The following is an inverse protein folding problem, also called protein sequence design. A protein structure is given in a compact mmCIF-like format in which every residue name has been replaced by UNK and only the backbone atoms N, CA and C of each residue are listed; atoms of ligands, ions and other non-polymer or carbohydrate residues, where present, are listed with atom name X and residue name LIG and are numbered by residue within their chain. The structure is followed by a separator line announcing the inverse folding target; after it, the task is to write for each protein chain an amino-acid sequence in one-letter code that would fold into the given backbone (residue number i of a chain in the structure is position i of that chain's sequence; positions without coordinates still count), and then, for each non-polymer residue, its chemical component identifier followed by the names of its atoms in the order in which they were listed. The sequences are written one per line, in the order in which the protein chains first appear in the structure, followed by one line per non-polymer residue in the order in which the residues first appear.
data_IF_816683733578
#
_entry.id   IF_816683733578
#
_cell.length_a   1.000
_cell.length_b   1.000
_cell.length_c   1.000
_cell.angle_alpha   90.00
_cell.angle_beta   90.00
_cell.angle_gamma   90.00
#
_symmetry.space_group_name_H-M   'P 1'
#
loop_
_entity.id
_entity.type
_entity.pdbx_description
1 polymer ?
#
# COMPACT_ATOMS: atom_id res chain seq x y z
N UNK A 1 -21.18 -19.15 -20.41
CA UNK A 1 -20.52 -18.08 -19.42
C UNK A 1 -20.60 -18.45 -17.69
N UNK A 2 -22.24 -18.87 -17.38
CA UNK A 2 -22.50 -19.18 -16.07
C UNK A 2 -21.71 -20.59 -15.35
N UNK A 3 -21.44 -21.47 -16.44
CA UNK A 3 -20.89 -22.72 -15.55
C UNK A 3 -19.19 -22.14 -15.22
N UNK A 4 -18.22 -21.49 -15.84
CA UNK A 4 -17.03 -20.70 -15.26
C UNK A 4 -17.06 -19.85 -14.06
N UNK A 5 -18.12 -19.01 -14.18
CA UNK A 5 -18.45 -18.04 -12.90
C UNK A 5 -18.49 -18.91 -11.68
N UNK A 6 -19.38 -20.17 -11.94
CA UNK A 6 -19.77 -21.02 -10.78
C UNK A 6 -19.06 -22.22 -10.50
N UNK A 7 -17.86 -22.48 -11.49
CA UNK A 7 -16.42 -23.21 -11.28
C UNK A 7 -15.70 -22.33 -10.30
N UNK A 8 -15.53 -21.16 -10.67
CA UNK A 8 -14.11 -20.41 -10.27
C UNK A 8 -15.08 -19.80 -8.60
N UNK A 9 -16.46 -19.81 -8.80
CA UNK A 9 -17.15 -19.40 -7.23
C UNK A 9 -16.61 -20.60 -6.28
N UNK A 10 -16.99 -21.86 -6.56
CA UNK A 10 -16.69 -23.22 -6.47
C UNK A 10 -15.23 -23.26 -5.75
N UNK A 11 -14.30 -23.29 -6.71
CA UNK A 11 -12.85 -23.39 -6.56
C UNK A 11 -12.95 -22.20 -5.33
N UNK A 12 -12.99 -21.35 -5.64
CA UNK A 12 -12.71 -20.00 -3.99
C UNK A 12 -13.11 -20.43 -3.16
N UNK A 13 -14.75 -21.40 -2.96
CA UNK A 13 -15.29 -21.26 -1.81
C UNK A 13 -14.29 -22.67 -1.15
N UNK A 14 -13.90 -23.99 -1.92
CA UNK A 14 -13.32 -25.01 -1.28
C UNK A 14 -11.99 -24.21 -1.14
N UNK A 15 -11.28 -22.72 -1.76
CA UNK A 15 -10.16 -23.35 -1.35
C UNK A 15 -9.77 -21.51 -0.38
N UNK A 16 -10.73 -21.34 -0.02
CA UNK A 16 -11.04 -20.15 1.05
C UNK A 16 -10.09 -20.24 1.83
N UNK A 17 -8.91 -20.87 2.17
CA UNK A 17 -7.81 -20.96 2.83
C UNK A 17 -6.35 -20.89 2.13
N UNK A 18 -6.03 -20.79 1.23
CA UNK A 18 -5.05 -20.72 -0.03
C UNK A 18 -5.16 -19.17 -0.05
N UNK A 19 -6.79 -18.54 -0.23
CA UNK A 19 -6.12 -16.99 -0.64
C UNK A 19 -5.65 -16.18 0.85
N UNK A 20 -5.75 -16.67 1.90
CA UNK A 20 -5.09 -15.82 2.71
C UNK A 20 -3.13 -16.08 2.56
N UNK A 21 -2.79 -17.29 2.29
CA UNK A 21 -1.36 -17.58 1.80
C UNK A 21 -1.21 -17.06 0.33
N UNK A 22 -2.07 -17.20 -0.59
CA UNK A 22 -1.47 -16.45 -1.81
C UNK A 22 -1.30 -14.85 -1.77
N UNK A 23 -2.27 -14.45 -0.80
CA UNK A 23 -2.22 -13.08 -0.91
C UNK A 23 -0.61 -12.73 -0.01
N UNK A 24 -0.67 -13.22 1.00
CA UNK A 24 0.21 -13.14 1.99
C UNK A 24 1.57 -13.60 1.06
N UNK A 25 2.23 -14.30 0.21
CA UNK A 25 2.87 -14.56 -0.57
C UNK A 25 3.33 -13.47 -1.13
N UNK A 26 2.14 -12.90 -1.99
CA UNK A 26 2.31 -11.93 -2.82
C UNK A 26 2.87 -10.34 -1.80
N UNK A 27 2.19 -10.50 -0.87
CA UNK A 27 2.53 -9.42 -0.01
C UNK A 27 4.15 -9.39 0.35
N UNK A 28 4.56 -10.65 0.97
CA UNK A 28 5.95 -10.79 1.44
C UNK A 28 7.04 -10.56 0.35
N UNK A 29 6.52 -11.31 -1.19
CA UNK A 29 7.02 -10.35 -2.00
C UNK A 29 7.56 -8.84 -2.17
N UNK A 30 6.17 -8.28 -2.39
CA UNK A 30 6.14 -6.77 -2.20
C UNK A 30 7.32 -6.03 -1.20
N UNK A 31 7.10 -6.74 0.35
CA UNK A 31 7.87 -6.00 0.79
C UNK A 31 9.58 -6.38 1.39
N UNK A 32 9.83 -7.48 0.12
CA UNK A 32 11.56 -7.63 -0.41
C UNK A 32 11.77 -6.14 -1.13
N UNK A 33 12.90 -6.01 -0.70
CA UNK A 33 13.46 -4.68 -0.99
C UNK A 33 13.94 -4.62 -2.72
N UNK A 34 14.10 -5.80 -3.20
CA UNK A 34 14.53 -5.74 -4.69
C UNK A 34 13.11 -6.37 -5.31
N UNK A 35 12.40 -7.06 -5.19
CA UNK A 35 11.47 -7.52 -5.56
C UNK A 35 10.23 -6.67 -5.99
N UNK A 36 10.07 -5.89 -4.61
CA UNK A 36 8.97 -5.32 -4.20
C UNK A 36 8.45 -4.19 -5.04
N UNK A 37 9.64 -3.43 -5.71
CA UNK A 37 9.19 -2.69 -6.52
C UNK A 37 8.35 -2.84 -8.27
N UNK A 38 8.22 -4.43 -8.56
CA UNK A 38 7.53 -5.39 -9.07
C UNK A 38 6.36 -5.32 -9.51
N UNK A 39 5.64 -5.74 -7.86
CA UNK A 39 4.75 -6.56 -7.67
C UNK A 39 3.85 -5.32 -7.49
N UNK A 40 2.68 -4.99 -7.58
CA UNK A 40 1.59 -4.06 -7.25
C UNK A 40 0.34 -4.91 -6.64
N UNK A 41 1.34 -5.28 -5.01
CA UNK A 41 -0.17 -6.45 -4.40
C UNK A 41 -0.95 -5.02 -3.69
N UNK A 42 -0.99 -3.57 -3.93
CA UNK A 42 -2.05 -2.97 -3.07
C UNK A 42 -3.35 -2.90 -3.99
N UNK A 43 -2.96 -2.83 -5.56
CA UNK A 43 -4.43 -3.34 -5.76
C UNK A 43 -4.80 -4.75 -5.90
N UNK A 44 -4.34 -5.25 -5.60
CA UNK A 44 -4.56 -6.59 -5.13
C UNK A 44 -5.86 -7.05 -3.82
N UNK A 45 -4.71 -5.98 -2.79
CA UNK A 45 -5.52 -6.16 -1.48
C UNK A 45 -6.95 -5.14 -1.35
N UNK A 46 -6.87 -4.09 -2.15
CA UNK A 46 -7.68 -3.48 -2.35
C UNK A 46 -9.33 -4.20 -3.14
N UNK A 47 -8.89 -5.14 -3.83
CA UNK A 47 -10.11 -5.79 -4.84
C UNK A 47 -10.34 -6.87 -3.60
N UNK A 48 -9.25 -7.84 -3.11
CA UNK A 48 -9.35 -8.48 -1.51
C UNK A 48 -10.49 -8.12 -0.71
N UNK A 49 -10.77 -6.61 -0.35
CA UNK A 49 -11.43 -6.38 0.84
C UNK A 49 -12.49 -6.19 -0.15
N UNK A 50 -13.50 -5.78 -1.18
CA UNK A 50 -14.22 -6.38 -2.05
C UNK A 50 -14.57 -7.40 -1.55
N UNK A 51 -13.90 -8.07 -1.81
CA UNK A 51 -14.53 -10.10 -1.80
C UNK A 51 -14.69 -10.14 0.14
N UNK A 52 -13.94 -9.73 0.55
CA UNK A 52 -14.09 -9.55 1.59
C UNK A 52 -15.92 -9.17 2.31
N UNK A 53 -16.00 -8.17 1.71
CA UNK A 53 -17.19 -7.66 1.59
C UNK A 53 -18.40 -8.36 1.07
N UNK A 54 -18.03 -9.24 -0.65
CA UNK A 54 -19.37 -9.89 -0.55
C UNK A 54 -19.25 -11.79 -0.27
N UNK A 55 -18.44 -11.57 1.34
CA UNK A 55 -18.45 -12.70 2.20
C UNK A 55 -17.63 -13.52 0.93
N UNK A 56 -17.04 -13.47 0.04
CA UNK A 56 -16.50 -14.86 -0.56
C UNK A 56 -14.42 -15.51 0.09
N UNK A 57 -14.42 -14.18 0.65
CA UNK A 57 -12.92 -14.30 0.83
C UNK A 57 -13.48 -14.16 2.89
N UNK A 58 -12.60 -15.15 3.73
CA UNK A 58 -12.57 -14.71 5.30
C UNK A 58 -11.45 -13.92 5.71
N UNK A 59 -12.14 -12.91 6.20
CA UNK A 59 -11.13 -11.61 6.68
C UNK A 59 -10.07 -12.08 7.50
N UNK A 60 -10.46 -12.99 8.56
CA UNK A 60 -9.59 -12.76 9.60
C UNK A 60 -7.70 -13.87 8.45
N UNK A 61 -8.27 -14.88 7.94
CA UNK A 61 -7.27 -15.37 7.19
C UNK A 61 -6.43 -14.29 6.17
N UNK A 62 -7.31 -13.81 5.63
CA UNK A 62 -6.96 -12.82 4.22
C UNK A 62 -6.09 -11.46 5.53
N UNK A 63 -6.45 -11.34 6.52
CA UNK A 63 -5.68 -10.03 7.25
C UNK A 63 -4.82 -10.50 8.17
N UNK A 64 -4.84 -11.81 8.68
CA UNK A 64 -3.36 -12.72 8.97
C UNK A 64 -2.38 -13.07 7.94
N UNK A 65 -2.36 -13.49 6.65
CA UNK A 65 -1.71 -13.73 5.97
C UNK A 65 -0.66 -12.67 5.44
N UNK A 66 -1.76 -11.66 5.13
CA UNK A 66 -1.27 -10.15 4.56
C UNK A 66 -0.37 -9.67 5.81
N UNK A 67 -0.45 -10.01 6.83
CA UNK A 67 0.57 -9.09 7.60
C UNK A 67 1.60 -9.91 8.12
N UNK A 68 1.36 -11.22 8.03
CA UNK A 68 2.91 -12.28 8.13
C UNK A 68 3.41 -12.17 7.28
N UNK A 69 2.88 -12.02 5.93
CA UNK A 69 3.51 -12.13 5.09
C UNK A 69 4.72 -10.35 4.48
N UNK A 70 3.80 -9.37 5.04
CA UNK A 70 4.47 -7.90 4.83
C UNK A 70 5.72 -8.44 6.09
N UNK A 71 5.23 -8.60 7.07
CA UNK A 71 6.27 -8.65 8.83
C UNK A 71 7.63 -9.45 8.06
N UNK A 72 7.50 -10.46 8.01
CA UNK A 72 8.29 -11.67 7.00
C UNK A 72 9.13 -11.16 5.62
N UNK A 73 8.89 -9.96 5.09
CA UNK A 73 9.56 -9.69 3.97
C UNK A 73 9.89 -8.67 4.36
N UNK A 74 9.80 -7.78 5.13
CA UNK A 74 10.71 -6.97 6.27
C UNK A 74 11.35 -7.01 6.68
N UNK A 75 11.39 -7.76 7.35
CA UNK A 75 12.51 -8.72 8.38
C UNK A 75 13.48 -9.12 7.45
N UNK A 76 13.26 -9.97 6.64
CA UNK A 76 14.25 -10.51 5.72
C UNK A 76 14.83 -9.58 4.67
N UNK A 77 14.74 -8.16 4.67
CA UNK A 77 15.16 -6.80 3.51
C UNK A 77 15.77 -6.18 5.14
N UNK A 78 15.55 -6.09 6.31
CA UNK A 78 15.78 -5.54 7.12
C UNK A 78 17.63 -6.64 7.61
N UNK A 79 17.44 -7.84 8.02
CA UNK A 79 18.16 -8.79 8.38
C UNK A 79 19.64 -8.66 7.30
N UNK A 80 19.17 -8.68 5.33
CA UNK A 80 19.70 -8.47 4.50
C UNK A 80 20.38 -7.45 4.57
N UNK A 81 19.96 -5.88 5.16
CA UNK A 81 20.49 -4.42 5.07
C UNK A 81 21.61 -4.65 6.26
N UNK A 82 21.46 -5.05 7.43
CA UNK A 82 22.06 -5.40 8.74
C UNK A 82 23.77 -6.45 7.89
N UNK A 83 23.31 -7.17 7.44
CA UNK A 83 24.76 -8.15 6.66
C UNK A 83 25.22 -7.32 5.90
N UNK A 84 24.66 -6.85 4.74
CA UNK A 84 25.27 -6.49 3.83
C UNK A 84 25.96 -4.36 3.78
N UNK A 85 25.62 -4.40 5.17
CA UNK A 85 25.73 -3.18 5.77
C UNK A 85 26.16 -1.67 5.02
N UNK A 86 27.05 -1.03 4.86
CA UNK A 86 27.24 0.24 4.05
C UNK A 86 28.00 -0.22 2.58
N UNK A 87 28.78 -0.94 2.49
CA UNK A 87 29.84 -1.59 1.46
C UNK A 87 28.82 -1.47 0.21
N UNK A 88 27.39 -2.18 0.66
CA UNK A 88 26.88 -2.71 -0.40
C UNK A 88 25.85 -1.23 -0.84
N UNK A 89 25.72 -0.27 -0.29
CA UNK A 89 25.78 0.82 -1.18
C UNK A 89 26.72 1.63 -1.62
N UNK A 90 27.98 1.24 -1.65
CA UNK A 90 29.17 1.77 -2.39
C UNK A 90 28.87 1.16 -3.64
N UNK A 91 28.19 -0.14 -4.44
CA UNK A 91 27.97 -0.40 -5.49
C UNK A 91 27.70 0.67 -6.59
N UNK A 92 28.66 0.22 -7.82
CA UNK A 92 27.89 1.34 -8.91
C UNK A 92 26.58 1.48 -9.67
N UNK A 93 25.36 0.06 -9.40
CA UNK A 93 24.26 0.18 -9.63
C UNK A 93 23.75 1.12 -8.43
N UNK A 94 24.30 1.42 -7.58
CA UNK A 94 23.79 2.73 -6.61
C UNK A 94 23.92 4.06 -7.55
N UNK A 95 24.83 4.38 -7.92
CA UNK A 95 25.58 5.93 -7.98
C UNK A 95 24.41 6.58 -8.46
N UNK A 96 23.49 6.72 -9.36
CA UNK A 96 22.76 7.54 -9.69
C UNK A 96 21.48 7.93 -8.59
N UNK A 97 21.68 7.23 -7.79
CA UNK A 97 20.45 6.86 -6.42
C UNK A 97 21.18 7.40 -5.05
N UNK A 98 22.47 8.09 -5.21
CA UNK A 98 23.22 8.09 -3.75
C UNK A 98 22.33 9.12 -3.03
N UNK A 99 21.98 10.70 -3.73
CA UNK A 99 21.32 11.39 -3.05
C UNK A 99 20.14 10.71 -2.46
N UNK A 100 19.50 9.91 -2.80
CA UNK A 100 18.13 9.28 -2.44
C UNK A 100 18.71 8.94 -1.21
N UNK A 101 19.15 7.79 -1.12
CA UNK A 101 20.20 7.00 -0.18
C UNK A 101 20.49 7.79 1.21
N UNK A 102 20.96 8.85 0.75
CA UNK A 102 21.56 9.61 1.80
C UNK A 102 20.71 10.24 2.30
N UNK A 103 19.62 10.80 2.23
CA UNK A 103 18.61 11.29 2.11
C UNK A 103 17.83 10.43 3.49
N UNK A 104 17.29 8.94 2.71
CA UNK A 104 16.65 7.75 3.50
C UNK A 104 17.32 7.52 4.76
N UNK A 105 18.60 7.46 4.26
CA UNK A 105 19.56 7.20 5.75
C UNK A 105 19.57 7.79 6.83
N UNK A 106 19.55 9.39 6.60
CA UNK A 106 19.16 10.51 7.70
C UNK A 106 18.22 10.39 8.18
N UNK A 107 16.61 10.00 7.43
CA UNK A 107 15.80 10.33 7.64
C UNK A 107 15.21 9.13 8.67
N UNK A 108 15.67 7.70 8.26
CA UNK A 108 15.97 6.78 9.07
C UNK A 108 16.70 7.09 10.56
N UNK A 109 17.68 7.41 10.38
CA UNK A 109 18.75 7.68 11.76
C UNK A 109 17.40 8.65 12.88
N UNK A 110 16.47 9.57 12.10
CA UNK A 110 16.11 11.04 12.88
C UNK A 110 14.99 10.17 13.18
N UNK A 111 14.10 9.67 12.70
CA UNK A 111 13.01 9.14 12.82
C UNK A 111 13.12 7.82 13.35
N UNK A 112 14.11 6.70 13.56
CA UNK A 112 13.41 5.63 13.85
C UNK A 112 12.24 4.38 13.90
N UNK A 113 11.64 4.53 14.45
CA UNK A 113 10.57 3.52 14.15
C UNK A 113 9.26 4.17 13.66
N UNK A 114 9.21 5.67 14.00
CA UNK A 114 8.18 6.18 12.56
C UNK A 114 8.52 6.48 11.56
N UNK A 115 9.98 6.47 10.72
CA UNK A 115 10.09 6.16 9.90
C UNK A 115 9.80 4.99 8.85
N UNK A 116 9.49 3.49 9.72
CA UNK A 116 8.78 2.50 9.02
C UNK A 116 7.33 2.92 8.76
N UNK A 117 6.38 3.45 9.45
CA UNK A 117 4.62 3.80 9.25
C UNK A 117 5.30 4.59 8.26
N UNK A 118 5.94 6.04 8.25
CA UNK A 118 5.66 6.72 7.23
C UNK A 118 6.64 5.68 5.46
N UNK A 119 7.12 5.59 5.35
CA UNK A 119 7.76 4.65 4.68
C UNK A 119 7.06 3.69 3.87
N UNK A 120 6.20 2.77 4.51
CA UNK A 120 5.12 1.64 4.28
C UNK A 120 4.21 2.41 3.36
N UNK A 121 3.55 3.72 3.75
CA UNK A 121 2.71 4.39 2.84
C UNK A 121 3.40 5.14 1.62
N UNK A 122 5.15 5.22 1.58
CA UNK A 122 4.97 6.18 0.13
C UNK A 122 5.57 4.72 -0.60
N UNK A 123 4.87 4.56 -1.81
CA UNK A 123 5.44 3.67 -2.88
C UNK A 123 6.71 3.32 -3.10
N UNK A 124 7.70 3.89 -3.28
CA UNK A 124 9.03 3.07 -4.05
C UNK A 124 9.96 3.54 -2.49
N UNK A 125 9.47 4.00 -1.20
CA UNK A 125 10.71 4.35 -0.26
C UNK A 125 10.26 2.83 0.57
N UNK A 126 8.92 2.03 0.64
CA UNK A 126 8.89 0.74 1.12
C UNK A 126 9.67 0.36 1.37
N UNK A 127 9.78 -0.72 0.39
CA UNK A 127 10.77 -1.57 0.31
C UNK A 127 12.20 -1.18 0.28
N UNK A 128 12.76 0.08 0.49
CA UNK A 128 14.56 0.90 0.56
C UNK A 128 14.06 1.05 2.11
N UNK A 129 12.82 1.73 2.98
CA UNK A 129 13.40 2.01 4.87
C UNK A 129 13.99 0.54 5.54
N UNK A 130 12.85 -0.64 5.26
CA UNK A 130 13.42 -1.76 5.82
C UNK A 130 14.98 -2.37 5.62
N UNK A 131 15.39 -2.63 5.05
CA UNK A 131 16.71 -2.39 3.91
C UNK A 131 17.75 -1.05 4.80
N UNK A 132 17.32 -0.02 4.91
CA UNK A 132 17.84 0.73 5.39
C UNK A 132 18.27 1.01 6.62
N UNK A 133 16.92 1.08 7.72
CA UNK A 133 17.35 0.55 9.07
C UNK A 133 17.96 -0.14 9.49
N UNK A 134 18.32 -1.66 8.70
CA UNK A 134 19.19 -2.69 8.61
C UNK A 134 20.75 -1.93 8.82
N UNK A 135 21.12 -1.25 7.30
CA UNK A 135 22.35 -0.71 7.39
C UNK A 135 22.66 -0.02 8.34
N UNK A 136 21.76 1.18 8.98
CA UNK A 136 22.15 1.29 10.08
C UNK A 136 22.12 0.78 11.20
N UNK A 137 22.15 -0.50 11.61
CA UNK A 137 22.06 -1.31 12.29
C UNK A 137 20.97 -0.60 13.54
N UNK A 138 19.51 -0.36 13.12
CA UNK A 138 18.89 -0.09 14.31
C UNK A 138 18.65 -1.56 15.30
N UNK A 139 18.32 -1.04 16.35
CA UNK A 139 17.36 -1.57 17.72
C UNK A 139 16.93 -3.03 17.20
N UNK A 140 16.87 -4.28 16.70
CA UNK A 140 15.73 -5.34 16.08
C UNK A 140 14.53 -5.42 17.13
N UNK A 141 14.38 -5.51 18.38
CA UNK A 141 13.19 -5.41 19.10
C UNK A 141 12.57 -4.19 18.55
N UNK A 142 13.13 -2.97 18.32
CA UNK A 142 12.47 -1.43 18.25
C UNK A 142 11.94 -1.73 16.50
N UNK A 143 12.28 -2.17 16.01
CA UNK A 143 12.17 -2.25 14.43
C UNK A 143 11.10 -3.78 14.46
N UNK A 144 11.17 -4.64 15.18
CA UNK A 144 10.14 -5.32 14.75
C UNK A 144 8.66 -5.84 15.59
N UNK A 145 8.90 -4.22 16.61
CA UNK A 145 7.62 -3.99 16.71
C UNK A 145 6.98 -2.85 15.81
N UNK A 146 7.71 -2.00 14.97
CA UNK A 146 7.64 -0.87 14.18
C UNK A 146 7.19 -1.66 13.20
N UNK A 147 7.84 -2.71 12.74
CA UNK A 147 7.10 -3.31 11.45
C UNK A 147 5.63 -4.04 12.02
N UNK A 148 5.44 -4.54 12.82
CA UNK A 148 4.45 -5.69 13.23
C UNK A 148 2.64 -4.47 13.22
N UNK A 149 3.14 -3.58 13.77
CA UNK A 149 2.40 -2.21 13.81
C UNK A 149 2.24 -1.72 12.85
N UNK A 150 3.13 -1.02 12.10
CA UNK A 150 2.62 -0.89 11.08
C UNK A 150 2.16 -1.25 9.64
N UNK A 151 2.37 -3.29 10.06
CA UNK A 151 1.87 -4.10 8.75
C UNK A 151 0.20 -4.06 9.09
N UNK A 152 -0.13 -4.13 10.64
CA UNK A 152 -1.63 -4.50 10.69
C UNK A 152 -2.19 -3.15 10.10
N UNK A 153 -1.57 -1.81 10.62
CA UNK A 153 -2.28 -0.47 9.98
C UNK A 153 -2.26 -0.43 8.43
N UNK A 154 -1.27 -0.93 7.85
CA UNK A 154 -1.28 -0.54 6.14
C UNK A 154 -2.36 -1.78 5.51
N UNK A 155 -1.93 -3.13 6.19
CA UNK A 155 -3.21 -4.44 5.87
C UNK A 155 -4.68 -3.29 5.93
N UNK A 156 -4.95 -2.94 6.83
CA UNK A 156 -6.24 -2.86 6.91
C UNK A 156 -6.69 -1.42 6.01
N UNK A 157 -5.94 -0.58 6.43
CA UNK A 157 -6.00 0.55 5.11
C UNK A 157 -5.70 0.42 3.47
N UNK A 158 -5.06 -0.75 3.57
CA UNK A 158 -5.41 -1.36 1.85
C UNK A 158 -6.55 -1.78 1.21
N UNK A 159 -7.11 -2.90 2.86
CA UNK A 159 -8.68 -3.77 2.35
C UNK A 159 -9.86 -2.52 2.79
N UNK A 160 -9.84 -1.97 3.59
CA UNK A 160 -11.12 -0.89 3.89
C UNK A 160 -11.45 0.08 2.46
N UNK A 161 -10.87 0.41 1.40
CA UNK A 161 -11.69 1.20 0.13
C UNK A 161 -12.12 0.10 -0.14
N UNK A 162 -11.22 -1.15 -0.84
CA UNK A 162 -12.23 -1.95 -1.72
C UNK A 162 -13.64 -2.44 -0.74
N UNK A 163 -13.56 -3.03 0.76
CA UNK A 163 -14.55 -2.82 1.54
C UNK A 163 -15.57 -2.09 1.54
N UNK A 164 -15.15 -1.03 1.78
CA UNK A 164 -15.92 0.19 1.83
C UNK A 164 -16.89 0.66 0.24
N UNK A 165 -16.00 0.45 -0.33
CA UNK A 165 -16.75 0.78 -1.90
C UNK A 165 -17.50 -0.46 -2.27
N UNK A 166 -17.45 -1.67 -1.93
CA UNK A 166 -18.22 -2.99 -2.40
C UNK A 166 -19.66 -2.51 -1.33
N UNK A 167 -19.56 -2.77 -0.27
CA UNK A 167 -20.88 -2.05 1.06
C UNK A 167 -21.58 -0.81 0.37
N UNK A 168 -21.09 -0.23 -0.42
CA UNK A 168 -21.31 0.93 -0.55
C UNK A 168 -22.62 0.66 -1.83
N UNK A 169 -22.02 0.34 -2.59
CA UNK A 169 -22.50 -0.17 -3.92
C UNK A 169 -23.56 -1.36 -3.20
N UNK A 170 -23.33 -2.05 -2.55
CA UNK A 170 -24.66 -3.19 -2.28
C UNK A 170 -25.86 -1.94 -1.68
N UNK A 171 -25.82 -1.72 -1.03
CA UNK A 171 -26.71 0.03 -0.35
C UNK A 171 -27.30 0.39 -1.41
N UNK A 172 -26.59 0.96 -2.48
CA UNK A 172 -26.64 1.56 -3.29
C UNK A 172 -28.02 1.02 -4.17
N UNK A 173 -27.23 -0.50 -4.45
CA UNK A 173 -28.71 -1.28 -5.14
C UNK A 173 -30.05 -1.50 -4.79
N UNK A 174 -29.93 -1.51 -3.42
CA UNK A 174 -31.16 -1.67 -2.64
C UNK A 174 -31.96 -0.35 -2.58
N UNK A 175 -31.28 0.94 -2.30
CA UNK A 175 -32.17 2.09 -2.62
C UNK A 175 -32.08 2.84 -4.08
N UNK A 176 -31.35 1.51 -4.96
CA UNK A 176 -31.97 2.02 -6.86
C UNK A 176 -33.17 1.02 -6.86
N UNK A 177 -33.28 -0.14 -6.42
CA UNK A 177 -34.62 -0.65 -6.50
C UNK A 177 -35.76 -0.39 -6.03
N UNK A 178 -35.53 0.29 -4.74
CA UNK A 178 -36.65 0.95 -4.27
C UNK A 178 -36.87 2.83 -4.46
N UNK A 179 -35.74 3.22 -5.04
CA UNK A 179 -36.65 4.91 -5.58
C UNK A 179 -36.12 5.22 -7.09
N UNK A 180 -35.53 3.88 -7.92
CA UNK A 180 -35.46 4.26 -9.35
C UNK A 180 -34.25 4.99 -9.91
N UNK A 181 -33.68 5.01 -10.55
CA UNK A 181 -32.41 5.30 -11.65
C UNK A 181 -31.64 6.58 -11.15
N UNK A 182 -32.98 7.88 -10.74
CA UNK A 182 -32.95 8.77 -10.50
C UNK A 182 -31.28 9.09 -9.58
N UNK A 183 -31.92 8.27 -8.04
CA UNK A 183 -30.33 8.74 -7.10
C UNK A 183 -29.28 7.83 -7.68
N UNK A 184 -29.12 7.25 -8.49
CA UNK A 184 -27.71 6.19 -8.90
C UNK A 184 -27.20 7.78 -9.92
N UNK A 185 -28.14 8.55 -10.90
CA UNK A 185 -27.33 9.28 -11.22
C UNK A 185 -27.26 10.64 -10.18
N UNK A 186 -28.01 11.23 -9.65
CA UNK A 186 -27.18 11.72 -8.51
C UNK A 186 -25.87 11.39 -7.49
N UNK A 187 -25.72 10.48 -7.56
CA UNK A 187 -24.82 10.06 -6.42
C UNK A 187 -23.41 9.65 -7.77
N UNK A 188 -23.74 9.51 -8.76
CA UNK A 188 -22.31 9.54 -9.91
C UNK A 188 -21.97 10.84 -10.28
N UNK A 189 -22.64 11.92 -10.48
CA UNK A 189 -22.99 13.21 -10.52
C UNK A 189 -22.26 13.98 -8.88
N UNK A 190 -22.89 13.63 -7.36
CA UNK A 190 -21.83 14.04 -6.34
C UNK A 190 -20.34 13.39 -6.76
N UNK A 191 -20.13 12.55 -6.64
CA UNK A 191 -18.50 11.69 -7.11
C UNK A 191 -18.07 12.27 -7.93
N UNK A 192 -18.30 12.55 -9.15
CA UNK A 192 -17.91 13.31 -10.64
C UNK A 192 -17.32 14.91 -9.82
N UNK A 193 -18.35 15.64 -9.31
CA UNK A 193 -18.25 16.78 -8.80
C UNK A 193 -17.31 16.74 -7.76
N UNK A 194 -17.12 15.99 -6.61
CA UNK A 194 -16.37 15.76 -5.60
C UNK A 194 -14.98 15.64 -6.13
N UNK A 195 -14.48 14.79 -7.04
CA UNK A 195 -13.29 14.40 -8.19
C UNK A 195 -12.97 15.57 -9.14
N UNK A 196 -13.67 16.82 -9.27
CA UNK A 196 -13.45 17.70 -10.06
C UNK A 196 -13.09 18.63 -9.23
N UNK A 197 -13.47 18.42 -7.76
CA UNK A 197 -13.11 19.84 -7.04
C UNK A 197 -11.63 19.29 -6.36
N UNK A 198 -11.91 17.67 -6.09
CA UNK A 198 -10.22 17.45 -5.79
C UNK A 198 -8.88 17.49 -6.39
N UNK A 199 -9.28 17.70 -7.95
CA UNK A 199 -8.48 17.96 -9.19
C UNK A 199 -8.24 19.55 -9.16
N UNK A 200 -9.27 20.17 -9.12
CA UNK A 200 -8.60 21.98 -9.44
C UNK A 200 -8.52 22.41 -8.19
N UNK A 201 -8.61 21.69 -6.80
CA UNK A 201 -7.67 22.37 -5.06
C UNK A 201 -6.35 21.55 -6.03
N UNK A 202 -6.13 20.88 -6.04
CA UNK A 202 -4.61 20.12 -6.72
C UNK A 202 -3.92 20.85 -7.47
N UNK A 203 -4.35 21.24 -8.58
CA UNK A 203 -4.07 22.16 -9.54
C UNK A 203 -4.12 23.58 -9.57
N UNK A 204 -4.49 24.12 -8.44
CA UNK A 204 -4.46 25.51 -8.23
C UNK A 204 -3.39 25.67 -7.18
N UNK A 205 -3.09 24.59 -6.34
CA UNK A 205 -1.82 24.49 -5.28
C UNK A 205 -0.66 24.25 -6.32
N UNK A 206 -0.88 23.36 -7.58
CA UNK A 206 0.51 23.11 -7.90
C UNK A 206 0.91 24.36 -8.82
N UNK A 207 -0.28 25.36 -9.00
CA UNK A 207 -0.14 26.58 -9.81
C UNK A 207 0.57 27.61 -8.96
N UNK A 208 0.18 27.52 -7.46
CA UNK A 208 0.58 28.20 -6.61
C UNK A 208 2.29 28.76 -6.24
N UNK A 209 2.73 27.53 -6.21
CA UNK A 209 3.83 26.68 -6.09
C UNK A 209 5.29 26.86 -7.00
N UNK A 210 4.33 26.97 -8.40
CA UNK A 210 5.14 27.64 -9.17
C UNK A 210 5.04 28.81 -9.73
N UNK A 211 4.55 29.67 -9.26
CA UNK A 211 4.39 30.68 -9.20
C UNK A 211 5.51 31.58 -7.93
N UNK A 212 5.18 30.93 -6.90
CA UNK A 212 6.41 31.32 -5.96
C UNK A 212 7.59 30.78 -6.38
N UNK A 213 7.59 30.10 -6.84
CA UNK A 213 9.78 29.24 -7.74
C UNK A 213 10.01 30.62 -8.61
N UNK A 214 8.98 30.64 -9.65
CA UNK A 214 9.65 31.75 -10.53
C UNK A 214 9.52 33.38 -10.15
N UNK A 215 8.78 33.99 -8.71
CA UNK A 215 9.14 35.21 -8.61
C UNK A 215 10.27 34.99 -7.44
N UNK A 216 10.55 34.07 -6.71
CA UNK A 216 12.12 33.86 -6.39
C UNK A 216 13.50 33.70 -7.39
N UNK A 217 13.21 33.52 -8.31
CA UNK A 217 13.85 33.29 -9.59
C UNK A 217 14.01 34.88 -10.36
N UNK A 218 13.17 35.62 -10.28
CA UNK A 218 12.99 36.81 -11.04
C UNK A 218 14.28 37.95 -10.11
N UNK A 219 14.27 38.07 -8.57
CA UNK A 219 14.43 38.78 -7.36
C UNK A 219 15.84 38.61 -7.27
N UNK A 220 16.87 37.65 -7.94
CA UNK A 220 17.84 37.26 -8.33
C UNK A 220 18.40 37.85 -9.47
#
# INVERSE_FOLDING_TARGET
MDSLLQAAGDFIARNHLWAGVILGLITFLESLAIVGAFVPATGLLVAAGGLIAAGVLDPVNVVVGCIVGAVLGDALSYWGGRRLGVRFLRQPMFAPHRRRIAWTRLYCRRYGVLSIFVGRFFGPLRAFVPLMLGIVRMRQRAFQFGNVASAVVWVLAMLAPGFLAAQGLARLELLTEAHGPTLLVGVIAVAILAVAIVYRLVKARMARRSAILRGALSSR
#
